data_IF_366487908810
#
_entry.id   IF_366487908810
#
_cell.length_a   1.000
_cell.length_b   1.000
_cell.length_c   1.000
_cell.angle_alpha   90.00
_cell.angle_beta   90.00
_cell.angle_gamma   90.00
#
_symmetry.space_group_name_H-M   'P 1'
#
loop_
_entity.id
_entity.type
_entity.pdbx_description
1 polymer ?
#
# COMPACT_ATOMS: atom_id res chain seq x y z
N UNK A 1 -0.19 0.05 12.28
CA UNK A 1 -0.72 -0.68 12.47
C UNK A 1 0.12 -2.06 12.06
N UNK A 2 -0.40 -3.51 12.49
CA UNK A 2 0.60 -4.69 12.91
C UNK A 2 0.75 -5.64 11.62
N UNK A 3 1.68 -5.23 11.27
CA UNK A 3 2.41 -5.44 9.20
C UNK A 3 2.26 -7.11 9.69
N UNK A 4 2.86 -7.61 10.73
CA UNK A 4 3.65 -8.64 10.77
C UNK A 4 2.41 -10.23 11.05
N UNK A 5 1.00 -9.45 11.18
CA UNK A 5 -0.13 -10.29 11.34
C UNK A 5 -0.25 -10.26 10.12
N UNK A 6 -0.24 -9.73 9.00
CA UNK A 6 -0.89 -10.17 7.50
C UNK A 6 0.04 -11.19 6.64
N UNK A 7 -1.09 -11.64 5.84
CA UNK A 7 0.25 -12.59 4.89
C UNK A 7 0.91 -11.65 4.08
N UNK A 8 2.23 -12.45 3.42
CA UNK A 8 3.31 -12.14 2.32
C UNK A 8 2.91 -11.50 1.26
N UNK A 9 1.47 -12.23 0.88
CA UNK A 9 1.22 -11.45 -0.24
C UNK A 9 0.55 -10.00 0.41
N UNK A 10 -0.35 -10.07 1.20
CA UNK A 10 -0.80 -8.68 1.71
C UNK A 10 0.05 -7.63 1.87
N UNK A 11 1.15 -7.82 2.63
CA UNK A 11 2.40 -6.99 2.89
C UNK A 11 2.63 -6.67 1.62
N UNK A 12 3.06 -7.35 0.34
CA UNK A 12 3.10 -7.22 -0.96
C UNK A 12 2.75 -6.13 -1.46
N UNK A 13 0.85 -5.95 -1.62
CA UNK A 13 0.27 -5.10 -1.91
C UNK A 13 -0.02 -3.65 -0.88
N UNK A 14 0.82 -3.78 0.55
CA UNK A 14 0.81 -2.48 0.78
C UNK A 14 1.83 -1.90 0.61
N UNK A 15 3.44 -2.72 0.45
CA UNK A 15 4.39 -1.88 0.04
C UNK A 15 4.67 -1.39 -1.34
N UNK A 16 3.38 -1.88 -2.26
CA UNK A 16 3.24 -1.44 -3.79
C UNK A 16 2.39 -0.08 -3.95
N UNK A 17 1.26 -0.24 -2.66
CA UNK A 17 0.73 0.97 -2.84
C UNK A 17 1.63 2.09 -2.54
N UNK A 18 2.33 2.07 -1.33
CA UNK A 18 3.02 3.09 -0.28
C UNK A 18 4.08 3.53 -1.72
N UNK A 19 4.48 2.83 -2.59
CA UNK A 19 5.38 2.96 -3.30
C UNK A 19 4.86 4.02 -4.75
N UNK A 20 3.68 3.25 -4.94
CA UNK A 20 2.76 3.75 -6.00
C UNK A 20 2.35 5.40 -5.02
N UNK A 21 1.92 5.71 -4.12
CA UNK A 21 1.45 6.94 -3.57
C UNK A 21 2.83 7.95 -3.39
N UNK A 22 4.13 7.70 -3.35
CA UNK A 22 5.46 8.28 -3.14
C UNK A 22 5.51 8.45 -4.57
N UNK A 23 5.54 7.59 -5.37
CA UNK A 23 5.94 8.35 -7.16
C UNK A 23 5.27 9.05 -7.60
N UNK A 24 3.53 8.88 -7.30
CA UNK A 24 2.72 9.90 -7.31
C UNK A 24 2.54 12.00 -6.69
N UNK A 25 3.85 11.66 -5.67
CA UNK A 25 4.28 12.91 -4.64
C UNK A 25 2.61 13.02 -3.57
N UNK A 26 1.86 11.72 -3.67
CA UNK A 26 1.25 12.04 -2.17
C UNK A 26 1.51 11.99 -1.17
N UNK A 27 1.42 13.05 -0.35
CA UNK A 27 2.32 13.14 0.91
C UNK A 27 1.62 12.27 2.02
N UNK A 28 0.01 11.80 1.78
CA UNK A 28 -0.63 10.99 2.97
C UNK A 28 -0.86 9.76 2.15
N UNK A 29 -0.63 8.59 3.06
CA UNK A 29 -0.45 7.12 2.35
C UNK A 29 -2.37 7.05 2.69
N UNK A 30 -3.68 7.01 1.51
CA UNK A 30 -4.82 6.68 2.15
C UNK A 30 -5.05 5.49 1.26
N UNK A 31 -6.24 5.07 1.97
CA UNK A 31 -7.00 3.80 1.96
C UNK A 31 -7.41 3.40 0.07
N UNK A 32 -6.89 5.05 -0.91
CA UNK A 32 -6.89 5.01 -2.36
C UNK A 32 -6.00 4.49 -2.75
N UNK A 33 -5.12 4.45 -2.72
CA UNK A 33 -3.95 3.51 -3.04
C UNK A 33 -3.46 2.62 -2.40
N UNK A 34 -4.61 1.65 -1.52
CA UNK A 34 -4.28 0.58 -1.72
C UNK A 34 -5.55 -0.62 -2.53
N UNK A 35 -6.65 -0.17 -2.82
CA UNK A 35 -7.63 0.05 -3.85
C UNK A 35 -6.98 0.04 -4.88
N UNK A 36 -6.49 0.94 -5.76
CA UNK A 36 -5.98 1.22 -6.56
C UNK A 36 -4.64 -0.18 -7.02
N UNK A 37 -3.98 -0.87 -6.05
CA UNK A 37 -2.98 -2.03 -6.60
C UNK A 37 -3.33 -3.45 -6.55
N UNK A 38 -5.16 -3.26 -6.01
CA UNK A 38 -5.50 -4.61 -5.77
C UNK A 38 -6.14 -5.14 -7.04
N UNK A 39 -6.05 -4.40 -8.04
CA UNK A 39 -6.39 -4.80 -9.67
C UNK A 39 -5.44 -5.14 -10.15
#
# INVERSE_FOLDING_TARGET
>A
MNLEKYSERVRGFIQSAQTMALSRNHQQFTPEHMLKVLV
#
